data_IF_986738973782
#
_entry.id   IF_986738973782
#
_cell.length_a   1.000
_cell.length_b   1.000
_cell.length_c   1.000
_cell.angle_alpha   90.00
_cell.angle_beta   90.00
_cell.angle_gamma   90.00
#
_symmetry.space_group_name_H-M   'P 1'
#
loop_
_entity.id
_entity.type
_entity.pdbx_description
1 polymer ?
#
# COMPACT_ATOMS: atom_id res chain seq x y z
N UNK A 1 -20.00 1.52 -7.49
CA UNK A 1 -20.31 2.41 -5.74
C UNK A 1 -18.38 2.26 -5.74
N UNK A 2 -17.55 3.54 -5.65
CA UNK A 2 -16.59 3.60 -5.15
C UNK A 2 -16.75 4.14 -3.85
N UNK A 3 -16.66 3.01 -2.99
CA UNK A 3 -16.25 3.25 -1.33
C UNK A 3 -15.71 4.77 -1.21
N UNK A 4 -16.18 5.49 -0.05
CA UNK A 4 -15.51 6.41 -0.14
C UNK A 4 -13.94 6.50 0.82
N UNK A 5 -13.00 7.03 0.83
CA UNK A 5 -11.77 6.83 1.44
C UNK A 5 -11.82 6.84 2.73
N UNK A 6 -11.09 6.33 3.23
CA UNK A 6 -11.14 6.50 5.16
C UNK A 6 -9.67 6.82 5.24
N UNK A 7 -9.54 7.88 5.65
CA UNK A 7 -8.37 8.65 6.52
C UNK A 7 -9.12 9.02 8.18
N UNK A 8 -8.18 8.24 8.99
CA UNK A 8 -7.95 8.44 10.64
C UNK A 8 -6.87 8.87 10.93
N UNK A 9 -6.66 9.76 11.60
CA UNK A 9 -5.82 10.10 12.61
C UNK A 9 -5.31 9.80 13.89
N UNK A 10 -4.62 8.79 14.86
CA UNK A 10 -4.50 8.35 15.47
C UNK A 10 -2.85 8.09 16.11
N UNK A 11 -3.01 8.79 17.63
CA UNK A 11 -1.62 9.00 17.72
C UNK A 11 -0.63 9.77 16.71
N UNK A 12 -0.51 10.73 16.23
CA UNK A 12 -0.03 11.55 15.03
C UNK A 12 0.18 10.41 13.62
N UNK A 13 -0.38 9.65 13.75
CA UNK A 13 -0.61 8.44 12.78
C UNK A 13 -1.43 8.74 11.50
N UNK A 14 -1.40 9.18 10.25
CA UNK A 14 -2.21 8.81 9.16
C UNK A 14 -3.03 7.16 8.97
N UNK A 15 -3.76 6.45 9.50
CA UNK A 15 -4.31 5.40 9.01
C UNK A 15 -5.15 5.12 8.14
N UNK A 16 -5.28 4.79 6.77
CA UNK A 16 -6.00 4.63 5.42
C UNK A 16 -6.82 3.55 4.99
N UNK A 17 -7.02 3.12 4.60
CA UNK A 17 -7.94 2.12 3.61
C UNK A 17 -7.01 2.13 2.81
N UNK A 18 -6.91 0.72 2.31
CA UNK A 18 -6.24 -0.24 0.99
C UNK A 18 -6.29 1.02 -0.41
N UNK A 19 -7.18 1.44 -0.34
CA UNK A 19 -7.81 1.91 -2.34
C UNK A 19 -6.70 3.35 -1.80
N UNK A 20 -6.79 3.86 -0.60
CA UNK A 20 -6.56 5.12 -0.48
C UNK A 20 -4.63 4.88 -0.68
N UNK A 21 -4.06 3.85 0.01
CA UNK A 21 -2.97 3.27 0.58
C UNK A 21 -2.18 2.97 -1.74
N UNK A 22 -3.25 1.97 -1.89
CA UNK A 22 -2.60 1.90 -3.44
C UNK A 22 -2.88 3.52 -4.54
N UNK A 23 -3.28 4.73 -4.29
CA UNK A 23 -3.34 5.99 -4.88
C UNK A 23 -2.21 6.35 -4.28
N UNK A 24 -1.96 6.96 -2.99
CA UNK A 24 -0.66 7.36 -2.58
C UNK A 24 0.56 6.72 -2.56
N UNK A 25 0.35 5.18 -3.01
CA UNK A 25 2.09 4.43 -2.91
C UNK A 25 1.89 4.28 -4.43
N UNK A 26 1.52 4.16 -5.09
CA UNK A 26 0.86 3.47 -6.72
C UNK A 26 1.20 2.32 -6.62
N UNK A 27 1.24 1.28 -5.60
CA UNK A 27 1.27 -0.19 -5.54
C UNK A 27 0.13 -0.77 -5.87
N UNK A 28 -0.13 -1.94 -6.05
CA UNK A 28 -0.89 -3.13 -6.39
C UNK A 28 -1.70 -3.63 -5.06
N UNK A 29 -2.64 -3.52 -5.37
CA UNK A 29 -3.39 -3.88 -3.64
C UNK A 29 -2.66 -5.37 -3.49
N UNK A 30 -2.53 -5.61 -4.09
CA UNK A 30 -1.73 -7.55 -3.85
C UNK A 30 -0.70 -7.00 -2.84
N UNK A 31 0.39 -6.14 -3.57
CA UNK A 31 1.73 -5.70 -3.25
C UNK A 31 1.18 -5.32 -1.44
N UNK A 32 0.51 -4.18 -1.46
CA UNK A 32 0.03 -3.73 -0.10
C UNK A 32 -0.59 -5.16 0.57
N UNK A 33 -0.89 -5.74 0.44
CA UNK A 33 -1.62 -7.07 1.29
C UNK A 33 -0.39 -8.05 1.55
N UNK A 34 0.53 -8.21 0.51
CA UNK A 34 1.82 -9.22 0.90
C UNK A 34 2.96 -8.29 2.08
N UNK A 35 2.88 -6.99 2.06
CA UNK A 35 4.20 -6.32 2.68
C UNK A 35 3.30 -5.44 3.82
N UNK A 36 2.11 -4.67 3.53
CA UNK A 36 1.97 -3.71 4.33
C UNK A 36 1.15 -4.09 5.87
N UNK A 37 1.43 -3.86 7.19
CA UNK A 37 0.77 -4.71 8.18
C UNK A 37 -0.52 -4.21 8.03
N UNK A 38 -1.83 -4.71 8.87
CA UNK A 38 -2.82 -4.07 9.18
C UNK A 38 -2.51 -3.69 10.94
N UNK A 39 -2.66 -2.36 10.77
CA UNK A 39 -2.70 -1.55 11.83
C UNK A 39 -3.85 -1.49 12.99
N UNK A 40 -5.17 -1.66 12.31
CA UNK A 40 -6.56 -1.32 12.73
C UNK A 40 -7.72 -1.34 11.45
N UNK A 41 -8.78 -1.23 12.33
CA UNK A 41 -9.81 -1.48 11.42
C UNK A 41 -11.19 -0.61 11.60
N UNK A 42 -11.63 -0.29 10.08
CA UNK A 42 -12.60 0.81 10.43
C UNK A 42 -13.82 0.04 10.02
N UNK A 43 -14.86 -0.56 11.13
CA UNK A 43 -15.87 -1.73 10.89
C UNK A 43 -15.06 -3.63 10.29
N UNK A 44 -15.35 -3.29 8.38
CA UNK A 44 -15.06 -4.28 8.09
C UNK A 44 -13.39 -4.43 7.26
N UNK A 45 -13.41 -2.61 7.18
CA UNK A 45 -11.93 -2.24 6.45
C UNK A 45 -11.27 -2.79 7.12
N UNK A 46 -10.03 -2.88 6.97
CA UNK A 46 -8.45 -3.15 7.12
C UNK A 46 -8.01 -1.48 7.08
N UNK A 47 -7.13 -0.91 8.04
CA UNK A 47 -6.14 -0.04 8.03
C UNK A 47 -5.21 0.13 8.06
N UNK A 48 -4.45 0.90 7.55
CA UNK A 48 -2.85 0.61 7.31
C UNK A 48 -2.23 1.94 7.80
N UNK A 49 -0.83 1.93 8.64
CA UNK A 49 -0.32 2.88 8.67
C UNK A 49 0.42 4.03 6.98
N UNK A 50 -0.18 5.27 6.96
CA UNK A 50 0.38 4.99 5.65
C UNK A 50 2.16 5.73 5.19
N UNK A 51 2.27 5.94 7.19
CA UNK A 51 4.29 6.19 6.80
C UNK A 51 4.98 5.19 6.62
N UNK A 52 4.37 4.24 7.40
CA UNK A 52 4.55 2.63 7.96
C UNK A 52 4.87 2.00 6.58
N UNK A 53 3.60 2.19 5.77
CA UNK A 53 3.75 1.27 4.96
C UNK A 53 4.40 1.55 3.44
N UNK A 54 4.90 3.35 3.22
CA UNK A 54 5.73 4.24 2.67
C UNK A 54 7.44 3.33 2.86
N UNK A 55 7.49 3.29 4.19
CA UNK A 55 8.87 2.84 4.22
C UNK A 55 8.66 1.58 4.22
N UNK A 56 8.09 0.57 4.08
CA UNK A 56 8.11 -0.56 3.71
C UNK A 56 8.53 -1.27 2.36
N UNK A 57 7.42 -0.18 1.39
CA UNK A 57 7.04 -0.52 0.13
C UNK A 57 8.60 -0.20 -0.67
N UNK A 58 9.26 1.15 0.13
CA UNK A 58 10.34 1.95 -0.40
C UNK A 58 11.41 0.29 -0.28
N UNK A 59 11.61 -0.28 0.20
CA UNK A 59 11.93 -1.62 0.45
C UNK A 59 11.75 -2.70 -0.73
N UNK A 60 10.61 -2.60 -1.49
CA UNK A 60 10.11 -3.68 -2.32
C UNK A 60 10.58 -3.17 -3.74
N UNK A 61 10.92 -4.46 -4.77
CA UNK A 61 11.53 -3.85 -5.61
C UNK A 61 10.35 -4.00 -6.60
N UNK A 62 9.98 -2.70 -7.57
CA UNK A 62 9.05 -2.45 -8.22
C UNK A 62 9.42 -3.41 -9.58
N UNK A 63 8.89 -4.88 -10.20
CA UNK A 63 8.90 -5.74 -11.35
C UNK A 63 9.68 -5.20 -11.89
N UNK A 64 10.10 -4.96 -12.67
CA UNK A 64 10.33 -4.03 -14.03
C UNK A 64 9.88 -5.33 -14.99
N UNK A 65 9.30 -5.21 -15.89
CA UNK A 65 9.09 -6.16 -16.87
C UNK A 65 9.76 -5.92 -18.08
N UNK A 66 10.52 -4.80 -18.16
CA UNK A 66 11.57 -4.47 -18.70
C UNK A 66 13.12 -5.11 -18.73
N UNK A 67 13.31 -5.80 -17.67
CA UNK A 67 14.82 -6.26 -17.37
C UNK A 67 14.84 -7.67 -18.63
N UNK A 68 14.00 -8.11 -18.74
CA UNK A 68 13.67 -9.78 -19.26
C UNK A 68 14.61 -9.90 -20.66
N UNK A 69 14.20 -8.75 -21.67
CA UNK A 69 14.92 -8.49 -23.13
C UNK A 69 15.83 -8.68 -23.19
N UNK A 70 17.00 -8.19 -22.38
CA UNK A 70 18.20 -7.89 -22.25
C UNK A 70 19.45 -9.15 -22.12
N UNK A 71 19.00 -10.05 -21.56
CA UNK A 71 19.82 -10.81 -21.76
C UNK A 71 20.26 -11.96 -22.34
N UNK A 72 19.67 -11.78 -23.91
CA UNK A 72 19.58 -12.89 -24.95
C UNK A 72 19.79 -12.33 -26.14
N UNK A 73 21.22 -11.69 -26.26
CA UNK A 73 21.70 -11.18 -27.40
C UNK A 73 22.84 -11.50 -27.55
#
# INVERSE_FOLDING_TARGET
MTRPPIVRYRDGRALVDRATLVRLTGRSERTIREHCPVVGRDGIRPLYDARQCGVILAAVPKRNRRAELRMTA
#
